data_IF_343364246828
#
_entry.id   IF_343364246828
#
_cell.length_a   1.000
_cell.length_b   1.000
_cell.length_c   1.000
_cell.angle_alpha   90.00
_cell.angle_beta   90.00
_cell.angle_gamma   90.00
#
_symmetry.space_group_name_H-M   'P 1'
#
loop_
_entity.id
_entity.type
_entity.pdbx_description
1 polymer ?
#
# COMPACT_ATOMS: atom_id res chain seq x y z
N UNK A 1 50.50 -3.47 -15.04
CA UNK A 1 50.14 -4.09 -14.54
C UNK A 1 49.23 -3.56 -13.00
N UNK A 2 47.99 -2.92 -13.02
CA UNK A 2 46.85 -3.34 -13.18
C UNK A 2 46.33 -2.39 -12.93
N UNK A 3 45.05 -1.88 -13.92
CA UNK A 3 43.75 -0.81 -14.25
C UNK A 3 42.93 -1.41 -14.44
N UNK A 4 42.37 -2.86 -14.80
CA UNK A 4 41.88 -3.30 -15.22
C UNK A 4 39.81 -3.49 -14.67
N UNK A 5 40.35 -3.36 -13.36
CA UNK A 5 38.89 -4.10 -12.62
C UNK A 5 37.97 -2.83 -12.50
N UNK A 6 38.23 -1.18 -12.45
CA UNK A 6 37.28 -0.44 -12.29
C UNK A 6 36.02 -0.30 -14.33
N UNK A 7 36.83 -0.37 -14.56
CA UNK A 7 36.13 -0.36 -16.30
C UNK A 7 35.20 -1.70 -16.62
N UNK A 8 35.67 -2.48 -16.04
CA UNK A 8 34.46 -3.79 -16.23
C UNK A 8 33.34 -3.30 -15.48
N UNK A 9 33.05 -3.12 -14.56
CA UNK A 9 31.99 -3.07 -13.32
C UNK A 9 31.03 -2.02 -14.16
N UNK A 10 31.49 -0.72 -14.61
CA UNK A 10 30.89 0.35 -15.40
C UNK A 10 29.89 -0.04 -16.35
N UNK A 11 30.84 -1.03 -17.33
CA UNK A 11 30.31 -1.07 -18.37
C UNK A 11 29.15 -2.16 -18.53
N UNK A 12 29.18 -3.29 -17.33
CA UNK A 12 27.75 -4.45 -16.80
C UNK A 12 26.59 -3.83 -16.62
N UNK A 13 27.01 -2.36 -15.45
CA UNK A 13 26.06 -1.92 -15.33
C UNK A 13 25.07 -0.86 -15.81
N UNK A 14 25.89 -0.41 -17.10
CA UNK A 14 25.31 0.35 -17.54
C UNK A 14 24.21 -0.55 -19.18
N UNK A 15 24.79 -2.08 -19.04
CA UNK A 15 24.05 -2.81 -20.24
C UNK A 15 22.89 -2.84 -19.48
N UNK A 16 22.64 -3.45 -18.19
CA UNK A 16 21.81 -4.06 -16.86
C UNK A 16 20.81 -2.81 -16.77
N UNK A 17 21.07 -1.78 -17.05
CA UNK A 17 20.24 -0.64 -17.11
C UNK A 17 19.75 -0.39 -18.51
N UNK A 18 20.33 -0.50 -19.39
CA UNK A 18 19.77 -0.67 -20.80
C UNK A 18 18.68 -1.75 -21.26
N UNK A 19 18.98 -2.91 -20.53
CA UNK A 19 18.24 -3.95 -21.09
C UNK A 19 16.94 -3.88 -20.03
N UNK A 20 17.00 -3.46 -19.09
CA UNK A 20 15.64 -3.15 -17.97
C UNK A 20 15.06 -2.14 -18.17
N UNK A 21 15.27 -0.78 -19.22
CA UNK A 21 14.70 0.15 -19.76
C UNK A 21 14.29 -0.15 -20.92
N UNK A 22 15.01 -0.50 -22.06
CA UNK A 22 14.42 -1.70 -23.19
C UNK A 22 13.03 -2.22 -23.36
N UNK A 23 13.22 -3.32 -21.81
CA UNK A 23 12.59 -4.44 -21.92
C UNK A 23 11.24 -3.53 -21.13
N UNK A 24 10.99 -2.17 -20.02
CA UNK A 24 9.58 -1.60 -19.82
C UNK A 24 8.92 -1.20 -20.54
N UNK A 25 10.09 -0.43 -21.85
CA UNK A 25 9.01 0.27 -22.86
C UNK A 25 8.44 -0.65 -23.68
N UNK A 26 8.72 -1.92 -24.21
CA UNK A 26 8.37 -2.64 -24.45
C UNK A 26 6.89 -3.10 -23.81
N UNK A 27 7.47 -3.73 -22.99
CA UNK A 27 6.17 -4.40 -22.03
C UNK A 27 5.71 -3.72 -20.82
N UNK A 28 6.04 -3.02 -20.55
CA UNK A 28 4.98 -1.85 -18.90
C UNK A 28 3.63 -2.38 -19.55
N UNK A 29 2.92 -2.44 -18.01
CA UNK A 29 1.78 -2.39 -18.08
C UNK A 29 1.01 -1.74 -18.41
N UNK A 30 -0.16 -0.80 -19.27
CA UNK A 30 -0.86 0.29 -19.48
C UNK A 30 -1.51 0.27 -17.61
N UNK A 31 -1.29 1.51 -17.04
CA UNK A 31 -1.99 1.42 -15.78
C UNK A 31 -2.57 3.29 -15.84
N UNK A 32 -3.98 3.55 -15.28
CA UNK A 32 -4.13 5.09 -15.51
C UNK A 32 -3.26 5.87 -14.74
N UNK A 33 -2.38 5.65 -13.89
CA UNK A 33 -1.59 6.56 -13.18
C UNK A 33 0.05 6.40 -13.88
N UNK A 34 0.05 5.62 -15.13
CA UNK A 34 1.37 5.66 -15.75
C UNK A 34 1.21 6.81 -16.76
N UNK A 35 -0.35 7.08 -17.43
CA UNK A 35 -1.27 8.09 -17.97
C UNK A 35 -0.78 9.73 -17.61
N UNK A 36 -0.51 9.84 -16.97
CA UNK A 36 -0.60 11.40 -15.58
C UNK A 36 0.67 11.59 -15.42
N UNK A 37 1.30 12.81 -15.30
CA UNK A 37 2.45 13.61 -14.57
C UNK A 37 2.50 14.17 -13.40
N UNK A 38 0.86 14.24 -13.20
CA UNK A 38 0.26 14.96 -12.00
C UNK A 38 0.56 14.59 -10.50
N UNK A 39 1.48 15.23 -10.19
CA UNK A 39 2.43 14.10 -8.64
C UNK A 39 0.90 13.93 -7.66
N UNK A 40 -0.12 14.51 -7.40
CA UNK A 40 -1.10 14.23 -6.44
C UNK A 40 -1.88 12.96 -7.28
N UNK A 41 -2.32 12.58 -8.40
CA UNK A 41 -2.34 11.67 -8.84
C UNK A 41 -1.27 10.35 -8.75
N UNK A 42 0.00 10.61 -8.72
CA UNK A 42 0.90 9.33 -8.43
C UNK A 42 1.13 9.60 -7.08
N UNK A 43 0.81 10.23 -5.99
CA UNK A 43 1.03 10.00 -4.53
C UNK A 43 -0.30 9.43 -4.36
N UNK A 44 -1.09 9.22 -5.22
CA UNK A 44 -2.59 8.88 -4.73
C UNK A 44 -2.33 7.38 -4.98
N UNK A 45 -1.44 6.81 -6.31
CA UNK A 45 -1.54 5.72 -6.62
C UNK A 45 -0.80 4.95 -5.87
N UNK A 46 0.23 5.51 -5.28
CA UNK A 46 1.40 4.81 -4.42
C UNK A 46 0.88 4.52 -2.68
N UNK A 47 -0.07 5.62 -2.67
CA UNK A 47 -0.96 5.34 -1.22
C UNK A 47 -2.09 4.19 -1.22
N UNK A 48 -2.54 4.11 -2.51
CA UNK A 48 -3.19 3.01 -2.84
C UNK A 48 -2.64 1.99 -3.19
N UNK A 49 -1.94 1.74 -3.23
CA UNK A 49 -1.23 0.13 -3.77
C UNK A 49 -0.69 0.06 -2.70
N UNK A 50 -0.07 0.60 -1.74
CA UNK A 50 0.68 -0.14 -0.48
C UNK A 50 -0.45 -1.15 -0.19
N UNK A 51 -0.06 -2.53 0.02
CA UNK A 51 -0.77 -4.18 0.49
C UNK A 51 -1.78 -3.69 -0.56
N UNK A 52 -2.00 -3.86 -1.50
CA UNK A 52 -3.62 -3.81 -2.21
C UNK A 52 -2.59 -4.17 -3.96
N UNK A 53 -3.36 -5.27 -4.23
CA UNK A 53 -3.48 -6.38 -5.93
C UNK A 53 -3.86 -4.49 -6.64
N UNK A 54 -2.38 -4.53 -7.78
CA UNK A 54 -2.73 -3.72 -8.50
C UNK A 54 -4.32 -3.80 -9.69
N UNK A 55 -5.13 -4.70 -9.57
CA UNK A 55 -6.32 -4.83 -10.37
C UNK A 55 -7.08 -3.69 -9.56
N UNK A 56 -7.38 -3.97 -7.73
CA UNK A 56 -8.13 -4.12 -7.22
C UNK A 56 -7.66 -2.03 -7.10
N UNK A 57 -6.22 -2.55 -7.44
CA UNK A 57 -6.25 -0.37 -7.39
C UNK A 57 -6.69 0.18 -8.08
N UNK A 58 -6.70 -0.03 -9.36
CA UNK A 58 -7.18 0.98 -10.92
C UNK A 58 -8.72 1.20 -10.34
N UNK A 59 -9.36 0.19 -9.72
CA UNK A 59 -10.95 0.91 -9.75
C UNK A 59 -10.84 1.49 -8.18
N UNK A 60 -9.90 1.62 -7.28
CA UNK A 60 -10.04 2.02 -6.00
C UNK A 60 -9.44 3.82 -6.55
N UNK A 61 -8.18 3.85 -7.58
CA UNK A 61 -7.35 5.27 -8.23
C UNK A 61 -8.56 5.84 -8.78
N UNK A 62 -8.85 4.92 -10.14
CA UNK A 62 -10.59 5.79 -11.08
C UNK A 62 -11.57 6.64 -9.79
N UNK A 63 -11.95 5.46 -8.73
CA UNK A 63 -13.37 6.34 -8.63
C UNK A 63 -12.83 7.82 -7.08
N UNK A 64 -11.53 7.31 -6.70
CA UNK A 64 -10.84 8.39 -5.77
C UNK A 64 -10.63 9.62 -6.67
N UNK A 65 -9.92 9.13 -7.25
CA UNK A 65 -8.90 10.38 -8.33
C UNK A 65 -10.53 11.39 -9.32
N UNK A 66 -11.24 10.45 -9.92
CA UNK A 66 -12.34 11.17 -10.40
C UNK A 66 -13.17 12.33 -9.25
N UNK A 67 -13.31 11.79 -7.91
CA UNK A 67 -14.11 12.64 -6.66
C UNK A 67 -13.31 13.30 -6.06
N UNK A 68 -11.56 12.84 -5.81
CA UNK A 68 -10.80 14.08 -5.19
C UNK A 68 -9.42 14.36 -6.30
N UNK A 69 -9.88 15.50 -7.44
CA UNK A 69 -8.78 15.35 -8.60
C UNK A 69 -7.82 15.98 -7.86
N UNK A 70 -7.99 17.18 -6.73
CA UNK A 70 -6.73 17.34 -6.25
C UNK A 70 -6.26 17.71 -4.73
N UNK A 71 -5.19 17.44 -3.97
CA UNK A 71 -5.03 17.85 -2.78
C UNK A 71 -6.45 18.76 -1.83
N UNK A 72 -6.47 19.80 -2.24
CA UNK A 72 -7.52 20.75 -2.12
C UNK A 72 -8.98 19.79 -1.90
N UNK A 73 -9.23 20.13 -2.97
CA UNK A 73 -10.85 19.01 -3.33
C UNK A 73 -10.65 17.61 -2.39
N UNK A 74 -9.95 16.78 -2.09
CA UNK A 74 -9.88 15.93 -0.83
C UNK A 74 -10.14 16.95 0.60
N UNK A 75 -9.07 17.58 0.49
CA UNK A 75 -9.05 18.22 2.22
C UNK A 75 -10.38 19.29 2.76
N UNK A 76 -11.12 19.48 1.56
CA UNK A 76 -12.35 20.31 2.06
C UNK A 76 -13.51 19.26 2.31
N UNK A 77 -13.33 17.74 1.73
CA UNK A 77 -14.45 17.05 1.77
C UNK A 77 -14.59 16.18 3.44
N UNK A 78 -15.33 15.70 3.72
CA UNK A 78 -15.52 14.82 5.20
C UNK A 78 -14.83 13.22 4.69
N UNK A 79 -14.15 13.38 5.91
CA UNK A 79 -12.90 12.02 5.50
C UNK A 79 -13.79 11.10 5.94
N UNK A 80 -15.20 10.57 6.07
CA UNK A 80 -16.42 9.77 6.13
C UNK A 80 -16.65 9.50 4.41
N UNK A 81 -16.59 10.39 3.53
CA UNK A 81 -16.49 10.17 2.27
C UNK A 81 -15.33 9.67 1.63
N UNK A 82 -13.86 9.76 2.17
CA UNK A 82 -13.11 9.00 1.33
C UNK A 82 -13.03 7.63 2.47
N UNK A 83 -13.64 7.69 3.60
CA UNK A 83 -13.53 6.06 3.78
C UNK A 83 -14.99 5.12 3.12
N UNK A 84 -15.92 5.60 2.65
CA UNK A 84 -16.80 5.24 2.22
C UNK A 84 -16.52 4.78 0.51
N UNK A 85 -15.43 5.71 0.05
CA UNK A 85 -14.76 5.21 -1.18
C UNK A 85 -13.88 4.06 -0.87
N UNK A 86 -13.09 4.21 0.20
CA UNK A 86 -12.05 3.16 0.69
C UNK A 86 -12.42 2.01 1.09
N UNK A 87 -13.57 1.98 1.29
CA UNK A 87 -14.38 0.83 1.92
C UNK A 87 -13.86 -0.43 1.03
N UNK A 88 -13.35 -1.61 1.66
CA UNK A 88 -12.82 -2.65 0.99
C UNK A 88 -11.32 -2.67 0.64
N UNK A 89 -10.82 -1.87 0.61
CA UNK A 89 -9.42 -2.05 0.22
C UNK A 89 -8.33 -2.33 1.64
N UNK A 90 -9.04 -2.22 2.74
CA UNK A 90 -8.30 -3.12 3.61
C UNK A 90 -7.16 -1.62 4.29
N UNK A 91 -6.40 -1.67 5.48
CA UNK A 91 -5.93 -0.61 5.81
C UNK A 91 -5.93 0.62 5.86
N UNK A 92 -7.31 0.81 6.28
CA UNK A 92 -8.07 2.39 6.12
C UNK A 92 -7.39 3.41 7.55
N UNK A 93 -6.24 3.08 7.84
CA UNK A 93 -5.35 4.44 8.55
C UNK A 93 -4.64 5.08 7.08
N UNK A 94 -4.55 4.28 5.87
CA UNK A 94 -3.60 4.62 4.84
C UNK A 94 -5.13 5.90 4.38
N UNK A 95 -6.35 5.67 4.54
CA UNK A 95 -6.91 6.61 3.68
C UNK A 95 -7.21 8.32 4.82
N UNK A 96 -7.24 7.66 6.21
CA UNK A 96 -7.14 8.52 6.93
C UNK A 96 -5.87 9.42 7.04
N UNK A 97 -4.57 9.13 6.31
CA UNK A 97 -3.69 9.47 6.33
C UNK A 97 -3.21 10.56 5.01
N UNK A 98 -4.18 9.76 4.38
CA UNK A 98 -3.56 10.91 3.14
C UNK A 98 -5.13 11.89 2.85
N UNK A 99 -6.31 11.99 3.84
CA UNK A 99 -6.92 12.98 3.90
C UNK A 99 -6.06 14.10 4.45
N UNK A 100 -5.14 13.74 5.99
CA UNK A 100 -4.64 14.25 6.49
C UNK A 100 -3.56 14.95 6.17
N UNK A 101 -2.95 14.53 4.94
CA UNK A 101 -1.83 14.99 3.81
C UNK A 101 -2.44 15.82 3.04
N UNK A 102 -3.88 15.51 2.44
CA UNK A 102 -4.21 16.89 1.81
C UNK A 102 -4.52 17.96 2.52
N UNK A 103 -5.31 17.64 3.72
CA UNK A 103 -5.14 18.87 4.56
C UNK A 103 -4.04 19.78 4.56
N UNK A 104 -2.90 19.01 5.22
CA UNK A 104 -1.75 20.07 5.34
C UNK A 104 -0.95 20.39 3.62
N UNK A 105 -1.10 19.80 2.58
CA UNK A 105 -0.93 19.78 1.06
C UNK A 105 -1.53 21.84 1.06
N UNK A 106 -2.54 21.38 1.08
CA UNK A 106 -3.64 22.86 1.27
C UNK A 106 -3.55 23.97 1.53
N UNK A 107 -2.68 23.62 2.94
CA UNK A 107 -2.53 24.69 3.42
C UNK A 107 -1.48 25.76 2.66
N UNK A 108 -1.27 26.89 3.25
CA UNK A 108 -0.49 28.25 2.78
C UNK A 108 1.13 27.97 3.31
N UNK A 109 1.94 27.96 1.85
CA UNK A 109 2.83 27.95 2.94
C UNK A 109 3.98 28.70 3.67
N UNK A 110 3.03 29.92 4.04
CA UNK A 110 3.40 30.61 4.86
C UNK A 110 2.78 30.02 6.61
N UNK A 111 2.01 29.10 6.51
CA UNK A 111 1.51 28.71 7.51
C UNK A 111 2.65 26.80 7.37
N UNK A 112 3.44 26.71 6.83
CA UNK A 112 3.47 25.26 6.72
C UNK A 112 3.06 24.27 6.02
N UNK A 113 2.15 25.23 5.12
CA UNK A 113 1.52 24.19 3.72
C UNK A 113 2.63 24.12 2.35
N UNK A 114 1.59 23.74 2.02
CA UNK A 114 2.29 23.81 0.59
C UNK A 114 1.29 24.47 -0.57
N UNK A 115 0.69 25.29 -0.36
CA UNK A 115 -0.23 26.37 -1.42
C UNK A 115 -1.28 25.11 -2.53
N UNK A 116 -1.32 23.70 -1.84
CA UNK A 116 -1.96 22.66 -3.09
C UNK A 116 -1.03 21.95 -3.57
N UNK A 117 0.14 22.29 -3.54
CA UNK A 117 1.14 21.17 -4.55
C UNK A 117 2.06 20.33 -3.57
N UNK A 118 2.10 19.23 -4.50
CA UNK A 118 3.27 18.14 -3.89
C UNK A 118 4.15 18.82 -3.72
N UNK A 119 4.96 18.95 -2.80
CA UNK A 119 6.04 19.14 -2.02
C UNK A 119 7.18 18.06 -3.42
N UNK A 120 8.23 18.60 -3.80
CA UNK A 120 9.30 17.24 -4.96
C UNK A 120 10.38 17.22 -3.85
N UNK A 121 11.28 17.92 -2.91
CA UNK A 121 12.14 17.35 -2.25
C UNK A 121 11.54 16.13 -1.31
N UNK A 122 12.37 15.16 -0.98
CA UNK A 122 12.28 14.17 -0.23
C UNK A 122 12.25 14.23 1.14
N UNK A 123 12.75 15.52 1.61
CA UNK A 123 12.68 15.90 3.26
C UNK A 123 11.55 16.31 3.01
N UNK A 124 10.33 17.14 2.08
CA UNK A 124 9.61 17.71 2.77
C UNK A 124 8.40 16.44 2.60
N UNK A 125 8.41 15.65 1.18
CA UNK A 125 7.65 14.23 1.13
C UNK A 125 7.66 13.11 2.37
N UNK A 126 8.77 13.37 3.28
CA UNK A 126 9.03 12.70 4.21
C UNK A 126 7.84 13.20 5.25
N UNK A 127 8.24 14.49 5.20
CA UNK A 127 7.26 15.19 6.20
C UNK A 127 5.54 15.02 6.45
N UNK A 128 5.59 14.39 5.37
CA UNK A 128 3.88 14.16 4.90
C UNK A 128 3.55 13.37 5.70
N UNK A 129 1.97 13.50 5.91
CA UNK A 129 1.17 12.06 7.02
C UNK A 129 0.91 10.89 6.23
N UNK A 130 1.60 9.83 6.37
CA UNK A 130 1.93 8.53 6.30
C UNK A 130 2.99 8.29 4.96
N UNK A 131 3.36 9.20 4.35
CA UNK A 131 4.55 9.28 3.63
C UNK A 131 5.97 8.68 4.06
N UNK A 132 6.43 6.98 3.60
CA UNK A 132 7.45 7.02 4.16
C UNK A 132 8.39 7.01 2.95
N UNK A 133 9.58 6.15 3.07
CA UNK A 133 11.07 6.20 2.46
C UNK A 133 10.68 6.28 0.85
N UNK A 134 9.69 4.54 0.69
CA UNK A 134 8.71 4.46 -0.41
C UNK A 134 8.41 5.16 -1.37
N UNK A 135 7.47 5.76 -0.64
CA UNK A 135 6.31 6.73 -1.23
C UNK A 135 7.12 8.07 -1.69
N UNK A 136 8.20 8.24 -1.05
CA UNK A 136 8.78 9.72 -1.16
C UNK A 136 10.01 9.09 -2.38
N UNK A 137 10.51 8.20 -2.44
CA UNK A 137 11.57 8.16 -3.50
C UNK A 137 11.06 7.42 -4.51
N UNK A 138 9.35 6.78 -4.85
CA UNK A 138 8.06 7.08 -5.72
C UNK A 138 7.94 8.21 -6.16
N UNK A 139 7.19 9.14 -5.43
CA UNK A 139 6.57 10.16 -5.80
C UNK A 139 8.02 10.98 -6.41
N UNK A 140 9.25 11.48 -5.62
CA UNK A 140 10.31 12.06 -6.08
C UNK A 140 10.36 12.06 -7.83
N UNK A 141 10.98 10.60 -7.76
CA UNK A 141 11.78 10.02 -9.05
C UNK A 141 10.32 9.85 -10.16
N UNK A 142 9.21 9.56 -9.94
CA UNK A 142 7.99 9.62 -11.00
C UNK A 142 7.66 11.06 -11.49
N UNK A 143 7.48 11.64 -10.65
CA UNK A 143 6.79 13.15 -10.67
C UNK A 143 7.62 14.34 -10.80
N UNK A 144 9.04 13.82 -9.77
CA UNK A 144 10.13 15.33 -9.84
C UNK A 144 11.21 15.05 -10.44
N UNK A 145 11.60 13.71 -11.00
CA UNK A 145 13.04 13.33 -11.57
C UNK A 145 14.02 13.40 -10.89
N UNK A 146 13.33 13.04 -9.92
CA UNK A 146 14.98 13.14 -8.68
C UNK A 146 15.54 11.78 -8.93
N UNK A 147 17.18 11.25 -9.05
CA UNK A 147 17.64 10.32 -9.19
C UNK A 147 17.77 9.54 -8.08
N UNK A 148 16.62 8.89 -7.40
CA UNK A 148 16.76 8.39 -6.01
C UNK A 148 15.97 6.90 -6.22
N UNK A 149 16.56 5.46 -6.01
CA UNK A 149 16.53 4.56 -6.10
C UNK A 149 14.96 3.96 -4.95
N UNK A 150 14.18 3.89 -5.63
CA UNK A 150 13.05 2.92 -4.67
C UNK A 150 13.30 1.34 -4.01
N UNK A 151 13.26 1.26 -2.76
CA UNK A 151 13.50 0.37 -2.37
C UNK A 151 12.07 -0.10 -1.40
N UNK A 152 11.39 -1.42 -2.16
CA UNK A 152 10.16 -2.44 -1.55
C UNK A 152 10.79 -3.75 -1.45
N UNK A 153 9.48 -4.48 -1.19
CA UNK A 153 9.64 -5.87 -1.20
C UNK A 153 9.90 -6.71 -2.41
N UNK A 154 9.72 -6.15 -3.45
CA UNK A 154 10.14 -6.27 -5.14
C UNK A 154 11.55 -5.90 -5.42
N UNK A 155 12.43 -5.07 -5.18
CA UNK A 155 13.82 -4.25 -5.37
C UNK A 155 14.30 -5.06 -4.71
N UNK A 156 14.17 -5.43 -2.89
CA UNK A 156 14.52 -6.48 -2.22
C UNK A 156 15.12 -7.56 -2.74
N UNK A 157 13.96 -8.13 -2.96
CA UNK A 157 13.78 -9.92 -4.24
C UNK A 157 15.15 -9.77 -5.14
N UNK A 158 14.54 -8.80 -6.00
CA UNK A 158 15.20 -8.18 -7.30
C UNK A 158 16.92 -8.30 -7.07
N UNK A 159 17.20 -7.36 -6.21
CA UNK A 159 18.79 -7.08 -5.66
C UNK A 159 19.31 -8.41 -5.45
N UNK A 160 18.57 -8.92 -4.13
CA UNK A 160 19.28 -10.35 -3.61
C UNK A 160 19.34 -11.44 -4.61
N UNK A 161 18.26 -11.52 -5.78
CA UNK A 161 18.68 -12.15 -6.78
C UNK A 161 19.88 -12.28 -7.69
N UNK A 162 20.00 -10.92 -8.03
CA UNK A 162 20.86 -10.35 -8.97
C UNK A 162 22.54 -10.13 -8.04
N UNK A 163 22.46 -9.90 -7.12
CA UNK A 163 23.48 -10.14 -6.31
C UNK A 163 24.18 -11.35 -5.45
N UNK A 164 23.18 -12.32 -5.82
CA UNK A 164 23.42 -13.56 -4.64
C UNK A 164 23.77 -13.29 -2.95
N UNK A 165 22.74 -12.36 -2.28
CA UNK A 165 22.93 -12.13 -1.71
C UNK A 165 21.67 -12.71 -0.80
N UNK A 166 21.79 -14.06 0.13
CA UNK A 166 20.52 -13.95 0.68
C UNK A 166 20.06 -13.23 1.79
N UNK A 167 20.78 -12.31 2.73
CA UNK A 167 20.22 -11.55 3.57
C UNK A 167 20.74 -10.09 3.42
N UNK A 168 20.58 -9.68 2.17
CA UNK A 168 20.77 -8.04 1.67
C UNK A 168 20.49 -7.11 2.87
N UNK A 169 21.38 -6.29 3.13
CA UNK A 169 20.41 -4.92 4.17
C UNK A 169 20.11 -4.08 3.62
N UNK A 170 19.51 -3.39 4.73
CA UNK A 170 18.88 -2.18 3.95
C UNK A 170 19.85 -1.43 3.01
N UNK A 171 20.44 -0.98 3.42
CA UNK A 171 21.87 -0.22 2.98
C UNK A 171 22.12 -0.78 1.54
N UNK A 172 22.35 -2.12 1.25
CA UNK A 172 23.36 -2.95 0.21
C UNK A 172 21.88 -2.87 -0.60
N UNK A 173 20.62 -2.55 -0.81
CA UNK A 173 19.77 -2.55 -1.69
C UNK A 173 19.34 -1.41 -2.01
N UNK A 174 19.39 -0.35 -1.36
CA UNK A 174 19.87 1.07 -1.56
C UNK A 174 20.61 1.37 -2.54
N UNK A 175 21.65 1.23 -1.82
CA UNK A 175 23.08 1.38 -3.09
C UNK A 175 22.97 0.14 -4.17
N UNK A 176 22.31 -1.03 -4.05
CA UNK A 176 21.98 -1.46 -5.45
C UNK A 176 21.12 -0.83 -6.28
N UNK A 177 19.96 -0.31 -5.90
CA UNK A 177 18.89 0.32 -6.54
C UNK A 177 19.30 1.67 -6.95
N UNK A 178 19.88 2.64 -6.44
CA UNK A 178 20.58 3.81 -6.75
C UNK A 178 21.59 3.56 -8.11
N UNK A 179 22.15 2.53 -7.93
CA UNK A 179 22.89 2.28 -9.50
C UNK A 179 22.15 1.27 -10.39
N UNK A 180 20.92 1.12 -10.16
CA UNK A 180 20.40 1.12 -11.27
C UNK A 180 19.50 2.18 -11.80
N UNK A 181 19.89 3.21 -11.53
CA UNK A 181 18.60 4.43 -11.96
C UNK A 181 19.68 4.79 -13.53
N UNK A 182 19.00 5.50 -14.24
CA UNK A 182 19.32 6.13 -15.21
C UNK A 182 18.76 7.88 -14.83
N UNK A 183 19.92 8.33 -15.07
CA UNK A 183 19.91 9.76 -14.59
C UNK A 183 18.54 10.98 -15.21
N UNK A 184 18.69 10.34 -16.18
CA UNK A 184 17.52 11.13 -17.54
C UNK A 184 16.16 10.30 -17.24
N UNK A 185 15.64 9.12 -16.91
CA UNK A 185 14.73 8.35 -16.79
C UNK A 185 15.04 7.60 -15.49
N UNK A 186 14.84 8.64 -14.12
CA UNK A 186 14.64 8.29 -12.93
C UNK A 186 13.27 7.53 -12.52
N UNK A 187 12.43 7.99 -13.01
CA UNK A 187 11.15 7.61 -12.69
C UNK A 187 10.25 6.41 -13.17
N UNK A 188 11.05 5.92 -14.45
CA UNK A 188 11.09 4.96 -15.87
C UNK A 188 12.23 4.15 -15.21
N UNK A 189 13.13 4.34 -14.62
CA UNK A 189 13.89 3.41 -14.03
C UNK A 189 13.62 2.25 -12.51
N UNK A 190 12.78 3.19 -11.71
CA UNK A 190 12.27 2.93 -10.52
C UNK A 190 10.53 2.00 -11.02
N UNK A 191 10.15 2.51 -11.91
CA UNK A 191 9.49 1.26 -12.08
C UNK A 191 9.42 0.31 -13.04
N UNK A 192 10.42 0.41 -14.14
CA UNK A 192 10.48 -0.70 -14.63
C UNK A 192 11.25 -1.76 -13.50
N UNK A 193 12.07 -1.42 -12.46
CA UNK A 193 12.48 -2.45 -11.73
C UNK A 193 11.02 -3.23 -10.63
N UNK A 194 10.46 -2.05 -10.44
CA UNK A 194 8.70 -2.80 -9.48
C UNK A 194 8.20 -3.82 -10.59
N UNK A 195 8.47 -3.16 -11.71
CA UNK A 195 7.73 -4.00 -13.08
C UNK A 195 8.51 -5.07 -13.17
N UNK A 196 9.41 -5.69 -13.44
CA UNK A 196 10.40 -6.70 -13.17
C UNK A 196 10.02 -7.84 -12.44
N UNK A 197 9.90 -6.71 -10.98
CA UNK A 197 9.64 -7.54 -9.33
C UNK A 197 8.22 -8.17 -9.63
N UNK A 198 7.43 -7.39 -9.85
CA UNK A 198 5.77 -8.10 -10.15
C UNK A 198 6.01 -9.26 -11.05
N UNK A 199 5.86 -9.03 -12.29
CA UNK A 199 5.84 -9.83 -13.22
C UNK A 199 6.76 -11.07 -13.88
N UNK A 200 7.86 -10.64 -13.97
CA UNK A 200 9.11 -11.71 -14.26
C UNK A 200 9.51 -12.42 -12.87
N UNK A 201 10.19 -11.36 -11.83
CA UNK A 201 11.02 -11.78 -10.30
C UNK A 201 10.14 -12.07 -9.34
N UNK A 202 9.14 -13.06 -9.68
CA UNK A 202 7.92 -13.26 -8.68
C UNK A 202 8.88 -13.96 -7.41
N UNK A 203 7.84 -13.53 -6.52
CA UNK A 203 8.37 -14.68 -4.92
C UNK A 203 8.71 -16.15 -5.28
N UNK A 204 7.47 -16.52 -6.05
CA UNK A 204 7.37 -18.25 -6.46
C UNK A 204 7.50 -18.04 -8.17
N UNK A 205 8.14 -19.19 -8.36
CA UNK A 205 7.81 -19.65 -10.03
C UNK A 205 8.60 -18.42 -10.97
N UNK A 206 9.89 -17.64 -10.48
CA UNK A 206 10.23 -16.76 -11.42
C UNK A 206 10.59 -16.81 -12.98
N UNK A 207 10.48 -16.06 -14.15
CA UNK A 207 10.27 -16.05 -14.76
C UNK A 207 11.63 -15.94 -15.82
N UNK A 208 12.65 -16.48 -15.22
CA UNK A 208 14.20 -16.08 -15.38
C UNK A 208 14.67 -16.10 -17.00
N UNK A 209 13.71 -16.94 -17.45
CA UNK A 209 14.28 -16.98 -19.03
C UNK A 209 13.51 -15.91 -19.98
N UNK A 210 12.64 -15.04 -19.10
CA UNK A 210 12.05 -14.04 -20.05
C UNK A 210 12.25 -12.65 -19.33
N UNK A 211 13.55 -13.10 -18.39
CA UNK A 211 14.43 -11.96 -17.30
C UNK A 211 15.02 -10.90 -18.07
N UNK A 212 14.76 -9.59 -18.89
CA UNK A 212 16.10 -8.87 -19.43
C UNK A 212 17.81 -8.99 -18.84
N UNK A 213 17.88 -8.93 -17.30
CA UNK A 213 18.88 -9.01 -16.76
C UNK A 213 19.37 -10.41 -16.02
N UNK A 214 18.70 -10.71 -16.64
CA UNK A 214 19.43 -12.55 -16.22
C UNK A 214 20.36 -13.24 -16.62
N UNK A 215 21.19 -12.43 -17.50
CA UNK A 215 22.77 -12.94 -17.87
C UNK A 215 23.31 -12.61 -17.00
N UNK A 216 23.48 -11.81 -15.70
CA UNK A 216 24.37 -11.43 -14.53
C UNK A 216 23.70 -11.97 -13.39
N UNK A 217 22.62 -12.43 -13.35
CA UNK A 217 22.19 -12.65 -12.35
C UNK A 217 22.29 -13.86 -11.53
N UNK A 218 23.63 -13.82 -10.45
CA UNK A 218 23.60 -14.31 -9.26
C UNK A 218 22.82 -15.50 -8.83
N UNK A 219 21.32 -15.17 -8.72
CA UNK A 219 20.79 -16.17 -8.24
C UNK A 219 19.95 -17.15 -9.26
N UNK A 220 20.27 -16.55 -10.37
CA UNK A 220 19.45 -17.15 -11.46
C UNK A 220 19.09 -18.67 -11.72
N UNK A 221 20.14 -19.55 -11.17
CA UNK A 221 20.20 -21.11 -11.06
C UNK A 221 19.12 -21.55 -9.61
N UNK A 222 19.02 -20.84 -8.78
CA UNK A 222 18.13 -21.23 -7.36
C UNK A 222 18.05 -19.74 -7.10
N UNK A 223 16.87 -19.17 -7.53
CA UNK A 223 15.92 -17.92 -7.20
C UNK A 223 15.43 -18.21 -6.00
N UNK A 224 14.86 -19.13 -5.44
CA UNK A 224 14.47 -19.55 -4.56
C UNK A 224 15.00 -19.47 -2.88
N UNK A 225 16.78 -19.68 -2.99
CA UNK A 225 17.89 -19.26 -2.25
C UNK A 225 17.68 -17.69 -1.82
N UNK A 226 17.29 -16.81 -2.46
CA UNK A 226 17.28 -15.68 -2.80
C UNK A 226 16.16 -14.76 -2.53
N UNK A 227 15.78 -13.94 -2.11
CA UNK A 227 16.42 -14.06 -0.17
C UNK A 227 15.95 -14.79 0.21
N UNK A 228 16.56 -15.34 1.68
CA UNK A 228 16.19 -16.43 2.79
C UNK A 228 15.39 -16.22 3.11
N UNK A 229 14.29 -17.59 2.99
CA UNK A 229 12.86 -17.31 2.72
C UNK A 229 12.13 -16.78 4.99
N UNK A 230 12.00 -15.89 4.90
CA UNK A 230 11.58 -15.72 6.66
C UNK A 230 10.25 -16.29 7.07
N UNK A 231 10.16 -17.24 8.06
CA UNK A 231 8.49 -17.65 8.02
C UNK A 231 8.12 -16.77 9.21
N UNK A 232 7.15 -15.91 9.34
CA UNK A 232 6.71 -15.10 10.05
C UNK A 232 5.60 -15.93 10.45
N UNK A 233 5.52 -15.66 12.17
CA UNK A 233 4.44 -16.16 12.85
C UNK A 233 3.35 -15.09 13.11
N UNK A 234 2.12 -16.10 12.64
CA UNK A 234 1.19 -15.25 12.92
C UNK A 234 0.20 -14.96 14.15
N UNK A 235 -0.16 -14.35 14.61
CA UNK A 235 -1.08 -13.93 15.82
C UNK A 235 -2.24 -14.10 15.98
N UNK A 236 -2.99 -14.97 16.97
CA UNK A 236 -4.41 -14.88 16.74
C UNK A 236 -4.92 -14.45 18.61
N UNK A 237 -6.22 -13.49 17.86
CA UNK A 237 -6.58 -12.59 18.76
C UNK A 237 -7.97 -13.09 18.59
N UNK A 238 -8.48 -13.31 20.20
CA UNK A 238 -9.88 -13.53 20.02
C UNK A 238 -10.56 -12.52 20.86
N UNK A 239 -12.03 -12.26 20.31
CA UNK A 239 -12.43 -10.67 20.55
C UNK A 239 -13.99 -11.49 20.37
N UNK A 240 -15.07 -10.32 21.08
CA UNK A 240 -16.27 -10.61 21.14
C UNK A 240 -17.11 -9.40 20.24
N UNK A 241 -17.68 -9.40 19.72
CA UNK A 241 -18.67 -8.38 18.92
C UNK A 241 -20.01 -8.32 19.25
N UNK A 242 -20.92 -7.33 19.68
CA UNK A 242 -22.20 -7.47 20.29
C UNK A 242 -23.00 -6.57 18.87
N UNK A 243 -23.69 -7.78 17.85
CA UNK A 243 -24.92 -6.52 17.42
C UNK A 243 -26.39 -6.81 17.98
N UNK A 244 -26.33 -5.25 18.86
CA UNK A 244 -27.34 -4.79 19.10
C UNK A 244 -28.64 -4.47 18.18
N UNK A 245 -29.68 -4.97 18.09
CA UNK A 245 -30.58 -4.28 17.33
C UNK A 245 -31.96 -3.47 17.86
N UNK A 246 -32.11 -2.46 17.38
CA UNK A 246 -33.24 -1.99 17.27
C UNK A 246 -34.50 -2.76 16.33
N UNK A 247 -35.98 -1.76 17.23
CA UNK A 247 -36.94 -2.46 16.75
C UNK A 247 -37.22 -2.31 14.90
N UNK A 248 -36.68 -1.54 14.36
CA UNK A 248 -36.36 -1.75 12.66
C UNK A 248 -35.37 -2.60 12.57
N UNK A 249 -34.74 -3.34 13.15
CA UNK A 249 -33.59 -4.39 13.00
C UNK A 249 -32.42 -3.45 12.66
N UNK A 250 -32.01 -2.09 12.77
CA UNK A 250 -30.85 -1.37 12.49
C UNK A 250 -30.08 -1.91 14.11
N UNK A 251 -28.63 -2.22 13.59
CA UNK A 251 -27.47 -2.28 14.47
C UNK A 251 -27.28 -1.07 15.14
N UNK A 252 -26.73 -1.15 16.17
CA UNK A 252 -26.28 0.03 17.08
C UNK A 252 -24.78 0.03 16.68
N UNK A 253 -24.41 0.86 15.38
CA UNK A 253 -22.95 1.37 15.37
C UNK A 253 -22.52 2.23 16.22
N UNK A 254 -21.15 2.70 15.53
CA UNK A 254 -20.36 3.54 16.66
C UNK A 254 -19.13 3.97 15.79
N UNK A 255 -18.57 4.80 15.60
CA UNK A 255 -17.41 5.37 15.04
C UNK A 255 -16.24 5.09 15.94
N UNK A 256 -15.53 4.58 15.26
CA UNK A 256 -14.31 3.99 15.93
C UNK A 256 -13.32 4.59 16.54
N UNK A 257 -12.46 5.04 17.54
CA UNK A 257 -11.35 6.01 17.98
C UNK A 257 -10.45 5.96 16.46
N UNK A 258 -9.93 6.96 16.27
CA UNK A 258 -8.50 6.82 15.31
C UNK A 258 -7.52 6.02 15.60
N UNK A 259 -6.91 5.94 16.92
CA UNK A 259 -6.18 4.86 17.41
C UNK A 259 -7.16 3.36 17.84
N UNK A 260 -7.81 3.01 17.08
CA UNK A 260 -8.67 1.89 17.59
C UNK A 260 -8.36 0.96 16.12
N UNK A 261 -8.58 -0.38 16.34
CA UNK A 261 -8.47 -1.35 15.41
C UNK A 261 -9.38 -1.04 14.34
N UNK A 262 -9.51 -0.46 12.67
CA UNK A 262 -10.73 0.29 11.95
C UNK A 262 -10.94 1.62 12.35
N UNK A 263 -10.15 2.51 13.05
CA UNK A 263 -10.07 2.95 13.34
C UNK A 263 -10.81 4.21 12.18
N UNK A 264 -11.81 5.14 12.64
CA UNK A 264 -12.68 6.12 11.51
C UNK A 264 -13.87 4.89 10.61
N UNK A 265 -13.48 3.72 10.81
CA UNK A 265 -15.10 2.98 10.32
C UNK A 265 -16.00 3.05 11.23
N UNK A 266 -17.43 2.59 11.30
CA UNK A 266 -18.19 2.52 11.75
C UNK A 266 -18.27 0.86 12.17
N UNK A 267 -18.91 0.28 12.88
CA UNK A 267 -18.95 -1.46 13.32
C UNK A 267 -19.82 -1.31 15.20
N UNK A 268 -20.36 -2.53 15.25
CA UNK A 268 -20.79 -3.08 15.85
C UNK A 268 -19.49 -2.79 17.46
N UNK A 269 -20.29 -2.54 18.58
CA UNK A 269 -19.16 -2.63 19.91
C UNK A 269 -18.44 -4.55 19.83
N UNK A 270 -16.84 -4.46 20.12
CA UNK A 270 -16.00 -5.26 19.94
C UNK A 270 -14.89 -4.98 21.34
N UNK A 271 -15.43 -4.10 22.32
CA UNK A 271 -14.47 -4.05 23.60
C UNK A 271 -15.60 -3.92 24.60
N UNK A 272 -14.68 -4.89 26.15
CA UNK A 272 -16.06 -4.65 27.26
C UNK A 272 -17.62 -4.56 26.68
N UNK A 273 -17.85 -5.99 26.11
CA UNK A 273 -18.76 -6.09 26.27
C UNK A 273 -19.45 -7.65 27.15
N UNK A 274 -20.08 -6.44 28.00
CA UNK A 274 -20.88 -7.83 28.98
C UNK A 274 -21.81 -8.77 28.15
N UNK A 275 -21.68 -10.05 28.15
CA UNK A 275 -22.79 -11.06 27.42
C UNK A 275 -23.18 -11.65 28.08
N UNK A 276 -23.76 -11.23 29.65
CA UNK A 276 -24.46 -12.21 30.16
C UNK A 276 -25.95 -11.97 30.10
N UNK A 277 -26.64 -10.91 29.43
CA UNK A 277 -27.57 -10.81 28.80
C UNK A 277 -28.02 -10.71 27.26
N UNK A 278 -26.84 -11.39 26.25
CA UNK A 278 -26.71 -11.39 25.03
C UNK A 278 -27.10 -13.15 24.34
N UNK A 279 -27.21 -13.03 23.65
CA UNK A 279 -27.57 -14.59 22.89
C UNK A 279 -26.16 -15.13 22.00
N UNK A 280 -25.87 -15.61 22.28
CA UNK A 280 -24.50 -16.47 20.76
C UNK A 280 -25.23 -16.63 19.83
N UNK A 281 -24.56 -16.31 18.81
CA UNK A 281 -24.63 -16.18 17.18
C UNK A 281 -24.10 -17.10 16.60
N UNK A 282 -22.72 -17.03 16.82
CA UNK A 282 -21.55 -17.77 15.90
C UNK A 282 -20.43 -17.32 15.78
N UNK A 283 -19.53 -17.64 15.59
CA UNK A 283 -18.09 -17.31 15.23
C UNK A 283 -17.59 -16.97 13.73
N UNK A 284 -16.58 -15.89 13.64
CA UNK A 284 -15.83 -15.16 12.58
C UNK A 284 -14.20 -15.64 12.48
N UNK A 285 -13.98 -15.99 11.50
CA UNK A 285 -12.38 -16.13 11.69
C UNK A 285 -11.92 -14.93 10.44
N UNK A 286 -11.51 -14.14 10.84
CA UNK A 286 -10.79 -13.31 9.71
C UNK A 286 -9.47 -12.73 9.90
N UNK A 287 -8.71 -13.23 8.11
CA UNK A 287 -7.38 -13.24 8.59
C UNK A 287 -6.67 -11.62 7.81
N UNK A 288 -5.92 -11.09 8.73
CA UNK A 288 -4.82 -9.77 8.56
C UNK A 288 -3.70 -10.13 8.40
N UNK A 289 -2.14 -8.92 7.52
CA UNK A 289 -1.43 -9.78 7.11
C UNK A 289 -0.89 -10.56 8.50
N UNK A 290 -0.74 -10.09 9.51
CA UNK A 290 0.02 -10.20 10.63
C UNK A 290 -0.84 -11.09 11.89
N UNK A 291 -2.20 -11.16 11.85
CA UNK A 291 -2.93 -11.96 12.56
C UNK A 291 -4.08 -12.14 12.18
N UNK A 292 -4.70 -13.48 12.73
CA UNK A 292 -5.60 -13.98 12.65
C UNK A 292 -6.96 -13.33 14.07
N UNK A 293 -8.01 -12.82 13.79
CA UNK A 293 -8.87 -12.19 14.57
C UNK A 293 -9.91 -13.26 14.30
N UNK A 294 -10.25 -14.20 15.60
CA UNK A 294 -11.27 -14.66 15.88
C UNK A 294 -12.75 -14.51 16.53
N UNK A 295 -13.71 -13.74 16.40
CA UNK A 295 -14.69 -13.10 16.53
C UNK A 295 -15.78 -14.02 16.88
N UNK A 296 -16.15 -13.72 18.12
CA UNK A 296 -17.39 -14.25 18.84
C UNK A 296 -18.60 -13.41 18.68
N UNK A 297 -19.75 -13.72 18.00
CA UNK A 297 -20.53 -13.05 17.47
C UNK A 297 -21.89 -12.73 18.50
N UNK A 298 -22.49 -11.67 19.12
CA UNK A 298 -23.27 -11.89 20.30
C UNK A 298 -24.44 -11.25 19.58
N UNK A 299 -26.27 -11.38 19.28
CA UNK A 299 -26.80 -10.68 19.65
C UNK A 299 -28.22 -9.85 20.48
N UNK A 300 -28.16 -8.90 20.71
CA UNK A 300 -29.40 -8.30 21.52
C UNK A 300 -29.86 -6.83 21.08
N UNK A 301 -30.61 -5.99 22.02
CA UNK A 301 -31.51 -5.10 21.31
C UNK A 301 -30.72 -4.03 22.19
N UNK A 302 -31.41 -3.05 21.44
CA UNK A 302 -31.07 -1.24 21.56
C UNK A 302 -32.08 -0.76 21.46
N UNK A 303 -31.57 0.51 21.65
CA UNK A 303 -33.10 1.60 21.39
C UNK A 303 -33.02 2.51 20.26
N UNK A 304 -31.70 2.33 19.20
CA UNK A 304 -31.57 3.33 18.38
C UNK A 304 -30.28 2.34 17.18
N UNK A 305 -30.90 2.20 16.40
CA UNK A 305 -29.70 1.49 15.43
C UNK A 305 -29.42 2.93 14.46
N UNK A 306 -28.46 2.26 13.37
CA UNK A 306 -27.71 3.17 12.00
C UNK A 306 -28.42 1.69 11.26
N UNK A 307 -28.66 2.13 9.74
CA UNK A 307 -28.45 1.69 8.65
C UNK A 307 -27.02 1.48 7.92
N UNK A 308 -26.60 -0.13 8.17
CA UNK A 308 -25.09 0.21 7.81
C UNK A 308 -24.28 0.36 5.94
N UNK A 309 -25.79 0.90 5.31
CA UNK A 309 -25.23 1.68 4.06
C UNK A 309 -25.10 3.06 3.78
N UNK A 310 -25.82 3.51 5.20
CA UNK A 310 -25.16 5.00 4.94
C UNK A 310 -23.64 5.34 5.65
N UNK A 311 -23.35 4.69 6.29
CA UNK A 311 -22.24 4.80 7.26
C UNK A 311 -20.41 3.83 6.65
N UNK A 312 -19.10 3.89 6.32
CA UNK A 312 -18.59 3.22 6.09
C UNK A 312 -17.97 2.20 6.83
N UNK A 313 -18.42 0.99 7.03
CA UNK A 313 -18.54 -0.06 7.69
C UNK A 313 -16.75 -1.09 7.24
N UNK A 314 -16.09 -2.18 7.67
CA UNK A 314 -14.93 -2.76 7.74
C UNK A 314 -14.97 -4.45 7.23
N UNK A 315 -14.60 -4.68 6.47
CA UNK A 315 -15.00 -6.08 5.52
C UNK A 315 -14.94 -6.83 7.07
N UNK A 316 -14.37 -6.48 8.46
CA UNK A 316 -14.82 -7.34 9.51
C UNK A 316 -16.25 -7.51 9.89
N UNK A 317 -16.37 -5.97 10.03
CA UNK A 317 -18.14 -5.67 10.25
C UNK A 317 -19.28 -6.29 9.58
N UNK A 318 -18.79 -5.97 8.35
CA UNK A 318 -20.12 -6.46 7.23
C UNK A 318 -20.19 -7.71 7.86
N UNK A 319 -18.88 -8.89 7.85
CA UNK A 319 -19.29 -9.99 7.67
C UNK A 319 -19.65 -10.36 9.48
N UNK A 320 -19.74 -9.69 10.34
CA UNK A 320 -20.45 -9.75 11.75
C UNK A 320 -22.34 -9.17 11.96
N UNK A 321 -22.35 -8.45 11.01
CA UNK A 321 -23.52 -7.90 10.43
C UNK A 321 -24.31 -9.04 9.77
N UNK A 322 -24.00 -9.67 8.60
CA UNK A 322 -24.64 -10.63 7.98
C UNK A 322 -24.31 -11.88 8.55
N UNK A 323 -23.70 -12.71 9.51
CA UNK A 323 -23.80 -13.77 10.16
C UNK A 323 -24.86 -13.57 11.30
N UNK A 324 -25.18 -11.74 11.89
CA UNK A 324 -26.30 -11.84 12.87
C UNK A 324 -27.69 -11.93 11.92
N UNK A 325 -28.07 -11.83 10.62
CA UNK A 325 -28.55 -11.73 9.47
C UNK A 325 -29.37 -10.24 9.37
N UNK A 326 -28.53 -9.00 9.48
CA UNK A 326 -28.88 -7.88 9.59
C UNK A 326 -28.36 -7.59 8.04
N UNK A 327 -27.44 -7.75 7.37
CA UNK A 327 -27.06 -7.30 6.42
C UNK A 327 -27.24 -9.14 5.46
#
# INVERSE_FOLDING_TARGET
MENGGMKSSKTNDDHLRKSLIDWYDAEKRDLPWRRTNDPWLILLSEVILQQTQVSRGIEYWVKISNRFPTPKALAEADQEELLTLWQGAGYYARARRLHALAIQVSKPASEGGFDGSIPESIEQLLGLPGIGAYTAAAVASIAFALPVGVVDGNVRRVASRQTGNPSPTHDSVSIWANSMIILDRPGDSNQAMMELGAVICKPKAPKCDLCPISNSCKGKENPLAYPTPIKRKKTIENLDAAVLLDSAGWPRLSRRDPSERFGGMWGPPMREIMTDTLTPVGEIVHHLTHRELRVKVWSGQCSRGIDPSTVPISNLDRKILELAGVM
#
